data_IF_494365051518
#
_entry.id   IF_494365051518
#
_cell.length_a   1.000
_cell.length_b   1.000
_cell.length_c   1.000
_cell.angle_alpha   90.00
_cell.angle_beta   90.00
_cell.angle_gamma   90.00
#
_symmetry.space_group_name_H-M   'P 1'
#
loop_
_entity.id
_entity.type
_entity.pdbx_description
1 polymer ?
#
# COMPACT_ATOMS: atom_id res chain seq x y z
N UNK A 1 6.09 26.18 0.47
CA UNK A 1 6.91 25.53 1.39
C UNK A 1 8.40 25.34 0.97
N UNK A 2 9.16 25.95 2.01
CA UNK A 2 10.48 25.89 1.63
C UNK A 2 11.29 24.45 1.51
N UNK A 3 12.66 24.34 0.91
CA UNK A 3 12.78 23.36 0.47
C UNK A 3 13.18 22.47 2.12
N UNK A 4 13.64 22.90 2.74
CA UNK A 4 14.04 22.17 4.30
C UNK A 4 12.44 21.42 4.78
N UNK A 5 11.65 21.95 4.66
CA UNK A 5 10.54 21.05 5.40
C UNK A 5 9.97 20.33 4.66
N UNK A 6 10.22 20.28 3.44
CA UNK A 6 9.32 19.00 2.12
C UNK A 6 9.63 17.64 2.54
N UNK A 7 10.95 17.47 3.01
CA UNK A 7 10.41 16.11 3.50
C UNK A 7 10.36 15.82 4.99
N UNK A 8 10.45 16.47 5.81
CA UNK A 8 9.19 16.06 7.19
C UNK A 8 7.91 16.38 6.98
N UNK A 9 7.48 17.30 6.19
CA UNK A 9 6.04 17.13 5.89
C UNK A 9 5.48 15.76 5.01
N UNK A 10 6.13 15.39 4.07
CA UNK A 10 6.05 14.66 3.22
C UNK A 10 6.00 13.16 4.16
N UNK A 11 7.05 12.83 5.29
CA UNK A 11 7.03 11.95 6.17
C UNK A 11 6.35 12.01 6.72
N UNK A 12 5.49 12.70 7.35
CA UNK A 12 4.61 13.00 8.73
C UNK A 12 2.96 12.75 7.62
N UNK A 13 2.99 13.28 6.35
CA UNK A 13 1.45 12.91 5.83
C UNK A 13 1.65 11.34 5.77
N UNK A 14 3.01 10.56 5.26
CA UNK A 14 2.72 9.04 5.18
C UNK A 14 2.76 8.19 6.28
N UNK A 15 3.23 8.98 7.25
CA UNK A 15 2.75 8.07 8.99
C UNK A 15 1.46 8.28 8.93
N UNK A 16 0.52 8.88 8.76
CA UNK A 16 -0.61 9.77 8.96
C UNK A 16 -1.33 8.96 8.20
N UNK A 17 -0.89 8.56 6.84
CA UNK A 17 -2.18 7.55 5.75
C UNK A 17 -1.79 6.38 6.59
N UNK A 18 -0.72 5.73 6.75
CA UNK A 18 -0.29 4.38 7.41
C UNK A 18 -0.47 3.79 8.41
N UNK A 19 -1.46 5.20 9.60
CA UNK A 19 -1.58 4.28 11.14
C UNK A 19 -2.97 3.87 11.15
N UNK A 20 -3.51 2.50 11.70
CA UNK A 20 -4.28 1.97 11.71
C UNK A 20 -5.00 1.40 12.91
N UNK A 21 -5.97 1.30 13.20
CA UNK A 21 -6.43 0.81 14.22
C UNK A 21 -5.80 -0.60 15.10
N UNK A 22 -5.29 -1.97 14.22
CA UNK A 22 -4.53 -3.04 14.28
C UNK A 22 -3.66 -3.11 14.34
N UNK A 23 -2.65 -1.99 14.43
CA UNK A 23 -1.21 -1.57 14.81
C UNK A 23 -0.79 -0.89 16.23
N UNK A 24 -0.45 -1.37 16.76
CA UNK A 24 -0.53 -1.22 18.15
C UNK A 24 1.16 0.08 18.46
N UNK A 25 0.23 0.71 19.38
CA UNK A 25 1.32 1.90 19.62
C UNK A 25 2.83 1.18 20.09
N UNK A 26 3.96 1.81 21.06
CA UNK A 26 5.36 1.14 21.20
C UNK A 26 5.74 1.48 22.36
N UNK A 27 3.79 1.45 23.37
CA UNK A 27 3.72 1.79 24.88
C UNK A 27 3.50 -0.04 25.32
N UNK A 28 4.02 0.41 26.76
CA UNK A 28 4.03 -0.78 27.47
C UNK A 28 2.78 -1.93 27.46
N UNK A 29 1.50 -1.20 27.44
CA UNK A 29 0.28 -2.12 26.68
C UNK A 29 -0.24 -2.56 25.68
N UNK A 30 0.84 -1.78 24.69
CA UNK A 30 0.18 -1.91 23.29
C UNK A 30 -0.89 -1.53 22.65
N UNK A 31 -1.63 -0.47 23.34
CA UNK A 31 -3.09 0.21 22.82
C UNK A 31 -3.06 0.43 21.40
N UNK A 32 -4.26 0.27 21.46
CA UNK A 32 -4.57 0.20 19.31
C UNK A 32 -5.25 0.94 19.49
N UNK A 33 -5.35 2.26 18.57
CA UNK A 33 -6.09 3.81 18.83
C UNK A 33 -7.15 3.52 18.02
N UNK A 34 -8.46 4.17 18.33
CA UNK A 34 -9.82 4.25 17.55
C UNK A 34 -9.12 5.08 16.36
N UNK A 35 -10.59 4.97 15.29
CA UNK A 35 -10.14 5.92 13.79
C UNK A 35 -10.08 7.13 14.69
N UNK A 36 -10.59 7.72 15.10
CA UNK A 36 -11.26 9.07 15.73
C UNK A 36 -9.69 9.51 16.31
N UNK A 37 -9.17 9.16 17.57
CA UNK A 37 -8.15 9.43 17.90
C UNK A 37 -6.79 9.26 17.05
N UNK A 38 -6.84 8.46 16.05
CA UNK A 38 -6.19 8.44 15.16
C UNK A 38 -6.13 10.01 14.40
N UNK A 39 -7.12 10.16 13.67
CA UNK A 39 -7.37 11.01 12.95
C UNK A 39 -6.65 12.47 13.74
N UNK A 40 -7.45 12.84 15.27
CA UNK A 40 -7.00 13.67 15.97
C UNK A 40 -5.72 13.70 16.32
N UNK A 41 -5.00 12.88 16.43
CA UNK A 41 -3.56 13.12 16.83
C UNK A 41 -2.85 13.22 15.30
N UNK A 42 -3.45 12.86 14.16
CA UNK A 42 -2.99 13.09 13.23
C UNK A 42 -2.90 14.74 12.52
N UNK A 43 -3.86 15.09 13.33
CA UNK A 43 -4.40 16.29 12.98
C UNK A 43 -3.28 17.13 13.40
N UNK A 44 -3.48 16.93 14.75
CA UNK A 44 -2.45 17.50 16.00
C UNK A 44 -0.89 17.82 15.36
N UNK A 45 -0.64 16.47 15.17
CA UNK A 45 1.08 16.52 14.91
C UNK A 45 1.42 17.42 13.52
N UNK A 46 0.43 17.55 12.50
CA UNK A 46 1.15 18.36 11.94
C UNK A 46 0.74 19.87 11.77
N UNK A 47 -0.67 20.21 12.98
CA UNK A 47 -0.84 21.39 12.85
C UNK A 47 0.43 21.98 13.94
N UNK A 48 0.56 21.08 15.31
CA UNK A 48 2.07 21.65 16.12
C UNK A 48 3.36 21.77 14.93
N UNK A 49 3.59 20.86 13.95
CA UNK A 49 4.41 20.68 13.15
C UNK A 49 4.62 22.61 12.07
N UNK A 50 3.45 22.37 11.88
CA UNK A 50 3.32 23.35 10.82
C UNK A 50 3.83 25.25 11.58
N UNK A 51 2.53 24.97 13.02
CA UNK A 51 2.38 26.04 13.53
C UNK A 51 3.65 26.23 14.12
N UNK A 52 4.65 25.17 14.82
CA UNK A 52 6.30 25.59 14.93
C UNK A 52 7.38 26.44 14.04
N UNK A 53 6.87 26.13 12.65
CA UNK A 53 8.02 26.10 11.29
C UNK A 53 7.37 27.56 10.40
N UNK A 54 6.26 28.41 11.23
CA UNK A 54 5.90 28.77 10.71
C UNK A 54 4.92 28.96 9.08
N UNK A 55 4.55 27.49 8.91
CA UNK A 55 4.21 27.08 7.31
C UNK A 55 2.31 27.09 7.40
N UNK A 56 1.69 28.35 7.64
CA UNK A 56 0.51 28.90 7.74
C UNK A 56 -0.01 28.27 6.60
N UNK A 57 0.19 28.47 4.95
CA UNK A 57 -0.20 27.74 3.87
C UNK A 57 -0.09 26.16 3.59
N UNK A 58 0.97 25.65 4.36
CA UNK A 58 1.00 24.37 4.08
C UNK A 58 -0.15 23.81 5.20
N UNK A 59 -0.24 24.12 6.11
CA UNK A 59 -1.40 23.75 7.40
C UNK A 59 -2.65 24.11 6.37
N UNK A 60 -3.08 25.07 6.01
CA UNK A 60 -4.38 25.45 5.33
C UNK A 60 -4.45 24.48 4.08
N UNK A 61 -3.66 23.76 3.57
CA UNK A 61 -3.58 23.25 2.28
C UNK A 61 -3.92 22.00 2.77
N UNK A 62 -3.62 21.18 3.69
CA UNK A 62 -3.83 20.01 4.09
C UNK A 62 -4.58 19.85 5.21
N UNK A 63 -5.21 20.57 5.66
CA UNK A 63 -6.24 20.60 6.60
C UNK A 63 -7.09 20.68 5.46
N UNK A 64 -7.80 21.36 4.71
CA UNK A 64 -8.89 21.64 3.38
C UNK A 64 -8.86 20.38 2.35
N UNK A 65 -7.87 20.02 2.19
CA UNK A 65 -7.83 18.90 1.16
C UNK A 65 -8.09 17.67 1.88
N UNK A 66 -7.47 16.94 2.69
CA UNK A 66 -7.19 16.11 3.48
C UNK A 66 -8.12 15.79 4.62
N UNK A 67 -7.65 16.77 5.87
CA UNK A 67 -7.88 16.17 7.71
C UNK A 67 -9.56 17.05 8.02
N UNK A 68 -10.05 18.23 7.17
CA UNK A 68 -11.21 18.62 7.48
C UNK A 68 -12.23 17.99 7.25
N UNK A 69 -12.79 17.43 6.19
CA UNK A 69 -13.87 16.50 5.94
C UNK A 69 -13.58 15.33 6.32
N UNK A 70 -14.88 14.01 6.88
CA UNK A 70 -14.59 12.99 7.04
C UNK A 70 -15.01 12.23 6.30
N UNK A 71 -15.40 12.87 4.96
CA UNK A 71 -15.40 11.73 3.69
C UNK A 71 -14.17 11.97 3.10
N UNK A 72 -13.41 13.04 2.82
CA UNK A 72 -11.98 12.89 2.32
C UNK A 72 -10.91 12.42 2.77
N UNK A 73 -10.74 12.45 4.63
CA UNK A 73 -10.27 12.02 5.13
C UNK A 73 -10.56 9.93 5.08
N UNK A 74 -11.33 9.43 4.67
CA UNK A 74 -11.86 8.19 4.82
C UNK A 74 -11.57 7.53 3.43
N UNK A 75 -11.47 8.45 2.32
CA UNK A 75 -10.64 8.29 1.01
C UNK A 75 -9.26 8.13 0.95
N UNK A 76 -8.69 8.51 2.16
CA UNK A 76 -7.12 8.57 2.10
C UNK A 76 -6.76 7.75 3.08
N UNK A 77 -7.25 8.01 4.51
CA UNK A 77 -6.25 7.08 5.63
C UNK A 77 -6.83 5.77 6.04
N UNK A 78 -6.12 4.83 6.09
CA UNK A 78 -5.73 3.39 6.28
C UNK A 78 -6.76 3.52 7.59
N UNK A 79 -6.60 4.10 8.38
CA UNK A 79 -7.77 4.45 10.06
C UNK A 79 -8.79 4.69 9.45
N UNK A 80 -9.99 4.86 8.34
CA UNK A 80 -10.78 5.00 8.03
C UNK A 80 -11.90 3.39 8.08
N UNK A 81 -10.43 2.31 7.67
CA UNK A 81 -11.08 1.08 7.42
C UNK A 81 -10.60 -0.14 8.70
N UNK A 82 -11.48 -0.74 8.85
CA UNK A 82 -11.61 -1.58 9.98
C UNK A 82 -10.07 -2.82 9.70
N UNK A 83 -9.89 -2.97 8.04
CA UNK A 83 -9.34 -3.88 7.38
C UNK A 83 -7.96 -3.14 6.75
N UNK A 84 -6.89 -3.93 7.12
CA UNK A 84 -5.62 -3.49 6.62
C UNK A 84 -5.43 -4.65 5.32
N UNK A 85 -5.73 -3.51 4.56
CA UNK A 85 -5.74 -4.47 2.56
C UNK A 85 -4.26 -4.73 2.67
N UNK A 86 -4.25 -6.28 1.91
CA UNK A 86 -3.13 -6.81 1.79
C UNK A 86 -1.58 -5.87 0.87
N UNK A 87 -2.82 -5.09 -0.09
CA UNK A 87 -1.78 -4.33 -0.86
C UNK A 87 -2.18 -2.68 -0.85
N UNK A 88 -1.53 -1.74 -0.92
CA UNK A 88 -1.04 -0.22 -0.39
C UNK A 88 -1.99 0.56 -1.32
N UNK A 89 -2.28 0.07 -2.76
CA UNK A 89 -2.19 0.57 -4.12
C UNK A 89 -3.60 0.13 -5.00
N UNK A 90 -4.16 1.22 -5.75
CA UNK A 90 -4.74 0.97 -7.00
C UNK A 90 -3.91 0.71 -8.41
N UNK A 91 -2.71 0.74 -7.98
CA UNK A 91 -1.51 0.38 -9.23
C UNK A 91 -1.68 -0.87 -9.39
N UNK A 92 -2.41 -2.16 -9.07
CA UNK A 92 -2.35 -3.38 -9.88
C UNK A 92 -4.02 -3.17 -10.48
N UNK A 93 -4.92 -2.49 -10.35
CA UNK A 93 -5.64 -1.98 -11.19
C UNK A 93 -5.85 -0.92 -11.95
N UNK A 94 -4.85 0.42 -11.70
CA UNK A 94 -4.33 1.22 -12.52
C UNK A 94 -3.20 0.60 -13.61
N UNK A 95 -2.41 -0.13 -13.29
CA UNK A 95 -1.12 -1.27 -14.56
C UNK A 95 -2.22 -2.06 -14.91
N UNK A 96 -3.36 -2.62 -14.55
CA UNK A 96 -4.32 -3.64 -15.27
C UNK A 96 -5.01 -2.51 -17.13
N UNK A 97 -5.54 -1.05 -16.17
CA UNK A 97 -6.04 -0.35 -16.96
C UNK A 97 -5.27 0.27 -18.08
N UNK A 98 -4.03 0.87 -17.86
CA UNK A 98 -2.73 1.11 -18.82
C UNK A 98 -2.33 0.05 -19.50
N UNK A 99 -2.36 -1.01 -18.96
CA UNK A 99 -2.06 -2.28 -20.10
C UNK A 99 -3.10 -2.90 -20.96
N UNK A 100 -4.28 -2.93 -20.45
CA UNK A 100 -5.63 -2.71 -21.24
C UNK A 100 -6.27 -2.07 -21.80
N UNK A 101 -5.65 -0.82 -21.83
CA UNK A 101 -6.08 0.56 -23.09
C UNK A 101 -4.69 0.35 -23.87
N UNK A 102 -3.75 -0.29 -23.37
CA UNK A 102 -2.53 0.19 -24.96
C UNK A 102 -3.20 -1.59 -25.45
N UNK A 103 -2.86 -2.48 -25.38
CA UNK A 103 -2.51 -4.11 -25.61
C UNK A 103 -4.51 -4.34 -26.01
N UNK A 104 -5.49 -4.08 -25.79
CA UNK A 104 -6.96 -4.18 -26.50
C UNK A 104 -7.16 -2.86 -26.96
N UNK A 105 -7.56 -1.99 -26.41
CA UNK A 105 -8.11 -0.97 -25.96
C UNK A 105 -7.29 0.26 -27.79
N UNK A 106 -5.94 -0.12 -27.89
CA UNK A 106 -5.42 0.75 -28.18
C UNK A 106 -5.49 0.87 -30.08
N UNK A 107 -6.50 -0.36 -30.85
CA UNK A 107 -6.85 -0.13 -31.66
C UNK A 107 -8.44 0.57 -31.69
N UNK A 108 -9.02 0.93 -31.12
CA UNK A 108 -10.64 1.48 -30.87
C UNK A 108 -10.55 2.94 -30.76
N UNK A 109 -10.55 3.55 -31.43
CA UNK A 109 -10.90 5.18 -31.48
C UNK A 109 -12.46 5.28 -30.58
N UNK A 110 -11.97 5.64 -28.90
CA UNK A 110 -13.38 6.49 -28.21
C UNK A 110 -14.02 5.01 -27.93
N UNK A 111 -13.84 3.75 -26.95
CA UNK A 111 -14.86 2.66 -27.27
C UNK A 111 -15.87 2.72 -26.43
N UNK A 112 -16.92 3.00 -26.46
CA UNK A 112 -17.84 2.53 -25.48
C UNK A 112 -18.04 1.50 -24.79
N UNK A 113 -18.48 1.75 -23.49
CA UNK A 113 -18.68 1.09 -22.40
C UNK A 113 -19.27 -0.16 -22.61
N UNK A 114 -19.96 -0.56 -23.59
CA UNK A 114 -20.90 -1.57 -23.90
C UNK A 114 -19.10 -2.83 -24.62
N UNK A 115 -18.81 -2.54 -25.51
CA UNK A 115 -17.79 -2.73 -26.20
C UNK A 115 -16.03 -3.12 -25.47
N UNK A 116 -15.65 -2.33 -23.94
CA UNK A 116 -14.68 -2.82 -23.10
C UNK A 116 -15.11 -3.38 -21.90
N UNK A 117 -16.37 -3.65 -22.17
CA UNK A 117 -17.50 -4.64 -21.02
C UNK A 117 -16.90 -6.00 -21.58
N UNK A 118 -17.41 -5.75 -23.12
CA UNK A 118 -17.59 -7.25 -23.81
C UNK A 118 -15.92 -7.94 -24.14
N UNK A 119 -15.11 -6.99 -24.56
CA UNK A 119 -13.57 -7.16 -24.31
C UNK A 119 -13.10 -7.62 -23.04
N UNK A 120 -13.57 -6.91 -22.17
CA UNK A 120 -13.08 -7.56 -20.73
C UNK A 120 -13.84 -9.02 -20.37
N UNK A 121 -14.87 -9.30 -20.88
CA UNK A 121 -15.37 -10.85 -20.71
C UNK A 121 -15.19 -11.78 -21.48
N UNK A 122 -14.98 -11.64 -23.17
CA UNK A 122 -14.01 -12.36 -23.96
C UNK A 122 -12.76 -12.80 -23.82
N UNK A 123 -11.80 -11.25 -23.72
CA UNK A 123 -10.34 -11.65 -24.16
C UNK A 123 -9.77 -11.48 -22.87
N UNK A 124 -10.32 -10.76 -21.90
CA UNK A 124 -9.40 -10.66 -20.40
C UNK A 124 -9.60 -11.40 -19.28
N UNK A 125 -11.02 -11.89 -19.19
CA UNK A 125 -11.21 -12.61 -17.58
C UNK A 125 -10.50 -13.82 -18.35
N UNK A 126 -11.14 -14.71 -19.72
CA UNK A 126 -10.04 -16.20 -19.96
C UNK A 126 -8.84 -16.09 -19.74
N UNK A 127 -8.24 -14.94 -20.31
CA UNK A 127 -6.54 -15.24 -20.14
C UNK A 127 -6.19 -14.95 -18.25
N UNK A 128 -7.12 -14.55 -17.61
CA UNK A 128 -6.66 -13.87 -16.41
C UNK A 128 -7.19 -15.34 -15.71
N UNK A 129 -8.24 -16.07 -16.34
CA UNK A 129 -8.31 -17.52 -15.50
C UNK A 129 -7.19 -18.00 -15.49
N UNK A 130 -7.40 -18.40 -16.89
CA UNK A 130 -6.03 -19.46 -17.29
C UNK A 130 -4.56 -19.47 -16.38
N UNK A 131 -4.20 -17.60 -16.42
CA UNK A 131 -2.72 -17.51 -15.84
C UNK A 131 -3.49 -17.97 -14.00
N UNK A 132 -4.53 -17.34 -13.61
CA UNK A 132 -4.79 -18.17 -12.14
C UNK A 132 -4.88 -19.59 -11.97
N UNK A 133 -5.39 -20.39 -13.04
CA UNK A 133 -5.67 -21.76 -13.04
C UNK A 133 -3.82 -22.25 -13.21
N UNK A 134 -3.32 -22.08 -13.70
CA UNK A 134 -1.86 -21.93 -13.51
C UNK A 134 -1.08 -21.62 -12.49
N UNK A 135 -1.63 -20.68 -11.60
CA UNK A 135 -0.86 -20.22 -10.17
C UNK A 135 -1.28 -21.23 -9.23
N UNK A 136 -2.57 -21.52 -9.37
CA UNK A 136 -3.12 -22.25 -8.35
C UNK A 136 -2.99 -23.73 -8.40
N UNK A 137 -2.07 -24.35 -9.70
CA UNK A 137 -1.81 -25.48 -9.78
C UNK A 137 -2.93 -26.58 -10.36
N UNK A 138 -4.39 -26.17 -10.91
CA UNK A 138 -5.33 -26.62 -11.44
C UNK A 138 -5.06 -26.89 -13.11
N UNK A 139 -3.82 -26.91 -13.66
CA UNK A 139 -3.10 -27.27 -14.87
C UNK A 139 -2.45 -28.58 -14.20
N UNK A 140 -1.70 -29.00 -15.57
CA UNK A 140 -0.92 -30.59 -15.31
C UNK A 140 0.40 -30.60 -14.54
N UNK A 141 0.30 -31.60 -13.64
CA UNK A 141 1.64 -31.88 -13.40
C UNK A 141 2.58 -32.06 -14.35
N UNK A 142 3.83 -31.24 -14.35
CA UNK A 142 4.77 -31.71 -15.61
C UNK A 142 5.82 -30.80 -15.58
N UNK A 143 5.85 -29.02 -15.29
CA UNK A 143 6.60 -28.17 -15.25
C UNK A 143 6.61 -27.62 -14.32
N UNK A 144 8.16 -27.36 -14.03
CA UNK A 144 8.69 -26.01 -12.73
C UNK A 144 7.74 -24.82 -12.71
N UNK A 145 6.93 -24.46 -11.71
CA UNK A 145 6.06 -23.48 -11.55
C UNK A 145 7.10 -21.90 -11.69
N UNK A 146 6.90 -21.17 -12.50
CA UNK A 146 8.02 -20.20 -12.88
C UNK A 146 6.91 -19.02 -12.07
N UNK A 147 8.05 -18.55 -10.78
CA UNK A 147 7.16 -17.74 -10.18
C UNK A 147 6.56 -16.22 -11.14
N UNK A 148 6.01 -15.83 -10.79
CA UNK A 148 5.76 -14.66 -11.15
C UNK A 148 6.26 -13.19 -10.79
N UNK A 149 6.81 -12.42 -11.71
CA UNK A 149 7.78 -11.15 -11.11
C UNK A 149 7.68 -10.68 -9.71
N UNK A 150 6.32 -10.58 -9.39
CA UNK A 150 6.09 -9.37 -7.97
C UNK A 150 6.33 -10.68 -6.75
N UNK A 151 5.84 -12.44 -7.04
CA UNK A 151 6.87 -13.31 -5.99
C UNK A 151 8.04 -13.67 -5.87
N UNK A 152 8.94 -13.19 -7.16
CA UNK A 152 10.51 -13.12 -7.56
C UNK A 152 10.73 -11.86 -6.07
N UNK A 153 9.78 -11.32 -6.28
CA UNK A 153 10.64 -9.58 -5.48
C UNK A 153 10.23 -9.84 -4.25
N UNK A 154 9.17 -10.27 -3.98
CA UNK A 154 8.34 -10.45 -2.39
C UNK A 154 9.29 -11.34 -1.62
N UNK A 155 9.56 -12.89 -2.33
CA UNK A 155 10.90 -13.42 -1.82
C UNK A 155 11.90 -12.91 -1.80
N UNK A 156 12.64 -12.11 -2.62
CA UNK A 156 13.73 -11.20 -2.66
C UNK A 156 13.90 -10.52 -1.08
N UNK A 157 13.02 -9.55 -0.97
CA UNK A 157 12.45 -8.99 0.53
C UNK A 157 12.66 -9.55 1.65
N UNK A 158 11.95 -10.41 1.35
CA UNK A 158 11.89 -11.51 2.23
C UNK A 158 13.15 -12.54 2.81
N UNK A 159 14.15 -12.95 2.03
CA UNK A 159 15.36 -13.17 1.94
C UNK A 159 16.37 -12.06 2.65
N UNK A 160 16.42 -10.80 2.28
CA UNK A 160 17.07 -9.64 2.97
C UNK A 160 16.64 -9.48 3.89
N UNK A 161 15.50 -9.25 4.71
CA UNK A 161 14.64 -9.19 6.00
C UNK A 161 14.83 -10.25 7.28
N UNK A 162 15.38 -11.47 6.29
CA UNK A 162 15.40 -12.86 6.85
C UNK A 162 16.86 -12.67 8.01
N UNK A 163 17.67 -11.90 7.22
CA UNK A 163 19.61 -11.70 7.17
C UNK A 163 19.44 -11.02 8.92
N UNK A 164 20.46 -11.49 9.82
CA UNK A 164 20.57 -10.54 10.56
C UNK A 164 20.76 -8.92 10.15
N UNK A 165 21.58 -7.99 10.95
CA UNK A 165 21.25 -6.65 10.91
C UNK A 165 22.55 -6.51 10.71
N UNK A 166 23.80 -7.48 11.49
CA UNK A 166 25.23 -6.85 11.17
C UNK A 166 25.65 -7.74 9.52
N UNK A 167 25.01 -8.93 9.04
CA UNK A 167 25.02 -9.04 7.79
C UNK A 167 25.06 -8.74 6.74
N UNK A 168 23.43 -7.84 6.86
CA UNK A 168 22.79 -6.95 5.87
C UNK A 168 23.53 -5.77 5.71
N UNK A 169 24.16 -5.16 6.59
CA UNK A 169 25.13 -4.16 6.76
C UNK A 169 26.75 -4.24 5.88
N UNK A 170 27.08 -5.59 6.57
CA UNK A 170 28.14 -5.78 5.74
C UNK A 170 28.10 -5.52 4.32
N UNK A 171 26.99 -6.23 3.97
CA UNK A 171 26.87 -6.90 2.62
C UNK A 171 26.43 -5.72 1.53
N UNK A 172 25.90 -4.35 1.94
CA UNK A 172 25.52 -3.08 1.70
C UNK A 172 27.00 -2.40 1.57
N UNK A 173 27.97 -2.30 2.64
CA UNK A 173 29.00 -1.75 2.64
C UNK A 173 29.80 -2.23 1.80
N UNK A 174 29.86 -3.48 1.60
CA UNK A 174 30.93 -4.17 0.71
C UNK A 174 30.47 -4.15 -0.47
N UNK A 175 29.23 -4.02 -0.63
CA UNK A 175 28.50 -3.31 -2.40
C UNK A 175 28.65 -2.17 -2.79
N UNK A 176 28.72 -1.25 -2.02
CA UNK A 176 29.20 0.42 -1.55
C UNK A 176 30.72 0.32 -1.69
N UNK A 177 31.72 -0.33 -1.12
CA UNK A 177 32.95 -0.22 -1.09
C UNK A 177 33.46 -0.53 -2.79
N UNK A 178 32.45 -1.66 -2.98
CA UNK A 178 33.35 -2.77 -4.24
C UNK A 178 33.08 -1.85 -5.44
N UNK A 179 31.87 -0.25 -5.56
CA UNK A 179 31.35 0.51 -7.28
C UNK A 179 32.32 0.99 -7.12
N UNK A 180 32.90 1.80 -8.26
CA UNK A 180 34.07 2.66 -8.59
C UNK A 180 33.29 3.36 -9.42
N UNK A 181 33.40 4.81 -8.35
CA UNK A 181 32.66 5.91 -9.18
C UNK A 181 33.12 6.84 -10.19
N UNK A 182 32.68 7.21 -11.23
CA UNK A 182 33.64 7.66 -12.43
C UNK A 182 33.28 9.03 -12.33
N UNK A 183 32.73 9.90 -11.01
CA UNK A 183 32.42 11.29 -10.81
C UNK A 183 32.57 11.51 -9.73
N UNK A 184 32.97 12.69 -9.20
CA UNK A 184 33.21 14.04 -8.02
C UNK A 184 31.55 13.28 -7.31
N UNK A 185 30.48 13.54 -7.75
CA UNK A 185 29.55 13.73 -7.33
C UNK A 185 28.84 12.32 -6.45
N UNK A 186 29.07 11.25 -7.81
CA UNK A 186 29.06 10.19 -7.19
C UNK A 186 30.29 9.48 -6.29
N UNK A 187 31.18 9.84 -5.88
CA UNK A 187 32.00 9.58 -4.99
C UNK A 187 31.50 10.48 -3.51
N UNK A 188 31.01 11.54 -3.79
CA UNK A 188 30.40 12.12 -2.34
C UNK A 188 29.24 11.62 -2.20
N UNK A 189 28.46 10.95 -2.66
CA UNK A 189 26.97 9.73 -2.34
C UNK A 189 27.10 8.58 -1.89
N UNK A 190 28.59 8.17 -2.33
CA UNK A 190 28.24 6.99 -1.62
C UNK A 190 28.97 7.72 -0.30
N UNK A 191 30.10 8.02 0.17
CA UNK A 191 30.38 8.62 1.03
C UNK A 191 29.13 9.14 2.25
N UNK A 192 28.38 9.65 1.52
CA UNK A 192 27.31 10.28 2.46
C UNK A 192 26.52 8.87 3.29
N UNK A 193 26.26 7.81 1.95
CA UNK A 193 25.73 6.41 2.19
C UNK A 193 26.30 5.74 3.55
N UNK A 194 27.62 5.34 3.08
CA UNK A 194 28.44 4.95 3.99
C UNK A 194 28.43 5.65 5.71
N UNK A 195 28.44 6.68 5.71
CA UNK A 195 27.90 7.69 7.19
C UNK A 195 26.74 7.04 7.59
N UNK A 196 25.50 7.27 6.34
CA UNK A 196 24.63 7.28 6.78
C UNK A 196 24.13 5.51 7.68
N UNK A 197 24.88 4.25 6.86
CA UNK A 197 25.13 3.40 7.48
C UNK A 197 25.93 2.87 8.66
N UNK A 198 26.91 3.89 9.35
CA UNK A 198 27.28 3.73 10.81
C UNK A 198 26.29 4.56 11.21
N UNK A 199 25.87 5.70 11.07
CA UNK A 199 24.99 6.43 12.14
C UNK A 199 23.87 5.30 12.27
N UNK A 200 23.28 4.77 11.28
CA UNK A 200 22.11 3.63 11.57
C UNK A 200 22.78 2.30 12.43
N UNK A 201 23.87 1.90 13.06
CA UNK A 201 24.74 1.56 13.51
C UNK A 201 24.41 1.35 14.92
N UNK A 202 24.78 2.44 14.84
CA UNK A 202 25.03 3.56 16.46
C UNK A 202 23.55 3.45 16.85
N UNK A 203 22.75 3.86 16.18
CA UNK A 203 21.52 3.98 16.44
C UNK A 203 20.39 3.08 17.18
N UNK A 204 19.97 2.98 18.65
CA UNK A 204 19.37 2.21 19.30
C UNK A 204 18.43 1.61 19.08
N UNK A 205 17.96 0.30 18.28
CA UNK A 205 17.08 -0.18 18.11
C UNK A 205 15.72 0.33 18.38
N UNK A 206 14.52 1.07 18.32
CA UNK A 206 13.26 1.01 18.59
C UNK A 206 12.35 -0.19 18.97
N UNK A 207 11.91 -0.16 20.41
CA UNK A 207 11.21 -1.46 20.73
C UNK A 207 9.94 -1.44 19.67
N UNK A 208 9.71 -2.31 19.06
CA UNK A 208 8.25 -2.33 18.27
C UNK A 208 7.43 -3.36 18.77
N UNK A 209 6.38 -3.33 18.40
CA UNK A 209 5.33 -4.67 18.87
C UNK A 209 5.23 -5.19 17.17
N UNK A 210 4.96 -6.60 17.36
CA UNK A 210 4.36 -7.27 16.32
C UNK A 210 3.68 -8.22 17.02
N UNK A 211 2.51 -8.75 16.08
CA UNK A 211 1.95 -9.27 16.52
C UNK A 211 1.76 -10.63 15.03
N UNK A 212 2.28 -11.79 15.09
CA UNK A 212 1.82 -12.86 14.21
C UNK A 212 1.16 -13.25 13.60
N UNK A 213 0.18 -13.08 14.72
CA UNK A 213 -1.92 -13.74 14.10
C UNK A 213 -2.36 -13.00 13.00
N UNK A 214 -2.03 -11.56 13.53
CA UNK A 214 -2.35 -10.78 12.77
C UNK A 214 -1.56 -10.08 11.57
N UNK A 215 -0.58 -10.65 11.50
CA UNK A 215 0.76 -9.67 10.81
C UNK A 215 0.54 -8.63 10.57
N UNK A 216 0.88 -7.67 12.04
CA UNK A 216 1.00 -6.61 12.49
C UNK A 216 2.44 -6.23 12.72
N UNK A 217 2.90 -5.25 12.99
CA UNK A 217 4.48 -4.72 13.18
C UNK A 217 4.23 -3.36 12.95
N UNK A 218 4.34 -2.24 14.46
CA UNK A 218 4.35 -1.16 14.55
C UNK A 218 5.68 -0.51 14.04
N UNK A 219 6.67 -1.26 13.48
CA UNK A 219 7.58 -0.13 12.93
C UNK A 219 7.84 0.78 12.01
N UNK A 220 8.12 1.47 11.45
CA UNK A 220 8.03 2.45 10.20
C UNK A 220 8.32 1.58 9.12
N UNK A 221 9.29 0.89 8.92
CA UNK A 221 9.35 0.02 7.76
C UNK A 221 8.52 -0.75 7.47
N UNK A 222 7.73 -1.56 8.28
CA UNK A 222 6.10 -2.51 7.87
C UNK A 222 5.31 -1.67 7.52
N UNK A 223 5.23 -0.37 8.23
CA UNK A 223 3.88 0.88 7.47
C UNK A 223 4.62 1.23 6.38
N UNK A 224 5.72 1.36 5.58
CA UNK A 224 6.49 1.54 4.60
C UNK A 224 6.94 0.26 3.34
N UNK A 225 6.59 -0.99 3.62
CA UNK A 225 6.70 -1.96 2.93
C UNK A 225 5.58 -2.16 1.87
N UNK A 226 5.44 -2.03 0.85
CA UNK A 226 4.87 -2.68 -0.32
C UNK A 226 4.52 -4.20 0.19
N UNK A 227 4.91 -4.79 0.64
CA UNK A 227 4.07 -6.47 0.79
C UNK A 227 3.97 -6.44 2.50
N UNK A 228 4.58 -5.64 3.30
CA UNK A 228 3.84 -5.48 4.73
C UNK A 228 4.75 -6.42 5.40
N UNK A 229 6.00 -6.20 5.04
CA UNK A 229 6.67 -6.91 5.35
C UNK A 229 8.02 -6.05 6.33
N UNK A 230 8.30 -6.59 7.33
CA UNK A 230 9.45 -6.05 8.02
C UNK A 230 10.66 -6.91 8.55
N UNK A 231 11.74 -6.56 9.13
CA UNK A 231 12.94 -7.68 9.53
C UNK A 231 12.23 -8.01 11.06
N UNK A 232 11.40 -7.12 11.94
CA UNK A 232 10.91 -7.85 13.17
C UNK A 232 9.59 -9.11 12.89
N UNK A 233 9.06 -8.47 11.89
CA UNK A 233 7.89 -9.56 11.32
C UNK A 233 8.37 -10.77 10.92
N UNK A 234 9.43 -10.80 10.07
CA UNK A 234 9.63 -11.93 8.97
C UNK A 234 10.68 -12.74 10.29
N UNK A 235 11.37 -11.96 11.09
CA UNK A 235 12.54 -12.68 11.95
C UNK A 235 11.71 -13.05 12.97
N UNK A 236 10.74 -12.92 13.51
CA UNK A 236 9.60 -13.53 14.99
C UNK A 236 9.22 -15.27 13.71
N UNK A 237 8.52 -14.77 12.71
CA UNK A 237 7.68 -15.77 12.11
C UNK A 237 8.60 -16.90 11.19
N UNK A 238 10.01 -16.51 11.31
CA UNK A 238 11.27 -17.74 10.72
C UNK A 238 11.59 -18.32 11.94
N UNK A 239 11.77 -17.90 13.17
CA UNK A 239 11.68 -18.44 14.77
C UNK A 239 10.62 -19.14 14.85
N UNK A 240 9.56 -18.87 14.78
CA UNK A 240 8.53 -19.61 14.88
C UNK A 240 8.21 -20.85 13.90
N UNK A 241 8.29 -20.54 12.81
CA UNK A 241 8.60 -21.52 11.61
C UNK A 241 9.53 -22.64 11.68
N UNK A 242 10.63 -22.50 12.46
CA UNK A 242 11.73 -23.41 12.37
C UNK A 242 12.89 -22.93 10.89
N UNK A 243 12.63 -22.20 9.86
CA UNK A 243 12.96 -22.19 8.63
C UNK A 243 12.57 -20.56 7.93
N UNK A 244 13.40 -20.68 7.15
CA UNK A 244 13.11 -18.95 6.73
C UNK A 244 12.48 -19.04 5.08
N UNK A 245 11.77 -20.48 4.83
CA UNK A 245 11.27 -20.27 3.62
C UNK A 245 9.43 -20.87 3.91
N UNK A 246 9.05 -19.79 4.34
CA UNK A 246 7.54 -20.02 4.81
C UNK A 246 6.63 -20.86 3.49
N UNK A 247 6.01 -22.08 3.50
CA UNK A 247 5.56 -22.37 2.53
C UNK A 247 3.92 -21.46 2.55
N UNK A 248 3.32 -21.77 1.71
CA UNK A 248 1.81 -21.05 0.92
C UNK A 248 0.92 -21.34 2.37
N UNK A 249 0.93 -22.05 3.35
CA UNK A 249 0.28 -22.93 4.18
C UNK A 249 0.36 -21.79 5.31
N UNK A 250 1.66 -21.32 5.36
CA UNK A 250 1.41 -20.32 6.35
C UNK A 250 0.85 -19.05 5.91
N UNK A 251 0.76 -18.60 5.04
CA UNK A 251 -0.13 -17.32 4.69
C UNK A 251 -1.64 -17.55 4.66
N UNK A 252 -1.74 -18.60 4.19
CA UNK A 252 -2.93 -18.90 4.91
C UNK A 252 -3.63 -19.22 6.08
N UNK A 253 -2.83 -19.41 6.93
CA UNK A 253 -3.40 -19.86 8.52
C UNK A 253 -3.19 -17.87 9.07
N UNK A 254 -2.61 -16.75 8.19
CA UNK A 254 -3.01 -15.68 8.73
C UNK A 254 -3.95 -15.30 8.86
N UNK A 255 -4.30 -14.40 10.14
CA UNK A 255 -5.69 -13.67 9.90
C UNK A 255 -5.45 -12.65 9.98
N UNK A 256 -5.11 -12.41 8.30
CA UNK A 256 -4.85 -10.81 8.25
C UNK A 256 -6.91 -11.04 7.95
N UNK A 257 -7.48 -10.30 8.89
CA UNK A 257 -8.90 -10.07 8.15
C UNK A 257 -9.32 -9.31 6.83
N UNK A 258 -9.63 -10.62 6.03
CA UNK A 258 -9.95 -10.80 4.28
C UNK A 258 -10.98 -9.75 4.36
N UNK A 259 -11.01 -9.44 3.26
CA UNK A 259 -12.17 -9.07 2.19
C UNK A 259 -12.70 -9.89 2.08
N UNK A 260 -12.64 -11.59 2.04
CA UNK A 260 -13.25 -12.68 1.72
C UNK A 260 -14.22 -12.48 2.10
N UNK A 261 -15.22 -12.01 2.71
CA UNK A 261 -16.82 -12.20 2.96
C UNK A 261 -17.61 -10.90 2.33
N UNK A 262 -16.41 -10.39 1.16
CA UNK A 262 -17.51 -9.56 0.29
C UNK A 262 -18.36 -10.93 -1.00
N UNK A 263 -18.68 -11.88 -0.09
CA UNK A 263 -19.81 -12.55 -0.74
C UNK A 263 -20.91 -11.71 -1.44
N UNK A 264 -20.48 -11.44 -2.61
CA UNK A 264 -21.33 -11.10 -3.62
C UNK A 264 -22.22 -11.91 -4.09
N UNK A 265 -22.72 -12.67 -3.47
CA UNK A 265 -23.70 -13.99 -3.18
C UNK A 265 -24.87 -13.68 -2.34
N UNK A 266 -24.76 -12.38 -2.30
CA UNK A 266 -26.22 -12.06 -1.29
C UNK A 266 -26.82 -10.65 -1.37
N UNK A 267 -26.30 -10.18 -2.91
CA UNK A 267 -27.31 -9.24 -3.02
C UNK A 267 -28.43 -9.85 -3.28
N UNK A 268 -29.81 -9.32 -2.31
CA UNK A 268 -30.90 -9.73 -2.48
C UNK A 268 -31.47 -9.64 -3.63
N UNK A 269 -32.18 -9.69 -4.77
CA UNK A 269 -33.13 -9.61 -6.04
C UNK A 269 -33.69 -8.33 -4.93
N UNK A 270 -33.32 -7.00 -5.42
CA UNK A 270 -34.39 -5.94 -4.83
C UNK A 270 -35.45 -6.23 -5.89
N UNK A 271 -36.65 -6.59 -5.72
CA UNK A 271 -37.61 -6.99 -6.09
C UNK A 271 -38.32 -5.09 -6.60
N UNK A 272 -38.74 -5.55 -8.04
CA UNK A 272 -39.06 -4.56 -8.84
C UNK A 272 -40.71 -3.86 -8.21
N UNK A 273 -40.56 -3.21 -7.80
CA UNK A 273 -42.02 -2.37 -7.24
C UNK A 273 -41.73 -0.88 -6.92
N UNK A 274 -42.27 0.23 -7.29
CA UNK A 274 -42.76 1.58 -7.31
C UNK A 274 -41.78 2.48 -7.75
N UNK A 275 -42.02 3.75 -8.32
CA UNK A 275 -41.67 4.40 -9.39
C UNK A 275 -40.82 5.55 -9.34
N UNK A 276 -40.26 5.75 -10.50
CA UNK A 276 -39.79 6.83 -10.97
C UNK A 276 -40.64 8.22 -10.30
N UNK A 277 -40.23 9.15 -9.87
CA UNK A 277 -40.47 10.31 -9.47
C UNK A 277 -38.86 10.77 -10.21
N UNK A 278 -39.42 11.73 -12.06
CA UNK A 278 -38.55 12.22 -12.54
C UNK A 278 -38.71 13.33 -11.47
N UNK A 279 -37.40 14.06 -11.19
CA UNK A 279 -37.67 15.63 -11.06
C UNK A 279 -37.68 16.18 -12.01
N UNK A 280 -38.54 16.79 -12.70
CA UNK A 280 -38.47 17.85 -13.93
C UNK A 280 -37.29 19.24 -13.62
N UNK A 281 -36.38 19.08 -14.47
CA UNK A 281 -35.83 20.14 -14.88
C UNK A 281 -36.84 21.09 -15.33
N UNK A 282 -36.90 21.88 -15.40
CA UNK A 282 -37.71 23.07 -16.43
C UNK A 282 -37.25 23.68 -17.30
N UNK A 283 -37.35 23.49 -18.32
CA UNK A 283 -36.80 23.79 -19.70
C UNK A 283 -37.55 25.04 -19.68
N UNK A 284 -36.60 26.40 -19.84
CA UNK A 284 -36.31 27.57 -20.64
C UNK A 284 -36.92 27.18 -22.08
N UNK A 285 -37.79 27.95 -22.58
CA UNK A 285 -38.58 27.70 -24.11
C UNK A 285 -37.41 28.81 -24.68
N UNK A 286 -36.86 27.90 -26.17
CA UNK A 286 -37.10 28.20 -27.26
C UNK A 286 -38.35 28.59 -28.04
N UNK A 287 -38.51 29.86 -28.35
CA UNK A 287 -39.26 30.63 -29.51
C UNK A 287 -38.82 30.85 -30.58
N UNK A 288 -39.51 30.30 -31.39
CA UNK A 288 -39.22 30.81 -32.73
C UNK A 288 -39.88 31.89 -33.30
N UNK A 289 -39.11 32.25 -34.13
CA UNK A 289 -39.82 32.80 -35.20
C UNK A 289 -39.62 32.37 -36.50
N UNK A 290 -39.85 32.11 -37.42
CA UNK A 290 -41.21 32.58 -38.52
C UNK A 290 -40.36 32.73 -39.64
#
# INVERSE_FOLDING_TARGET
CPKEHRTPVVEKFRRHFCHHLLIPLNDADGTCLTAQEIHEAAVYDMYQYCRQNDLVHVWAYIWSCWYALPQQWALWAQSAYPLISRMRTTMKAEGFWRLFKHDVLGSFSRPGLDLVTYLIFTEVLPSIKRKLDHVLGRQRVGGPHVLAPWAKEAKSVWMDKSQLDSIRRAKKEKKLLSANPKTSAAKKRQEKQLEWLREEAEQSQGQYRTALLNWTCSCPSFLLSRFLFCKHLIRKANTKLGTNRPGLGFFRKLRRFLLSDCRYSRCRPCSPQRPLLCRSYPATNRRCPG
#
